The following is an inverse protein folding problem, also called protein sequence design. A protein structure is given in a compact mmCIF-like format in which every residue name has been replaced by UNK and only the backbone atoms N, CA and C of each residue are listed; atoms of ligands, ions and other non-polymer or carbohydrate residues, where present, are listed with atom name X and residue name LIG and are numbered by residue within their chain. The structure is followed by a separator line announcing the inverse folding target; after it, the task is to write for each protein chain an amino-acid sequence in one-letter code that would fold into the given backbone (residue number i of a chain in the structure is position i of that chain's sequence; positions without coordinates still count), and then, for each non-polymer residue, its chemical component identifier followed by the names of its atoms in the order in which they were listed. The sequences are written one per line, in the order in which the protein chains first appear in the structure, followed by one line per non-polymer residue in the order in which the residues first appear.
data_IF_071135565493
#
_entry.id   IF_071135565493
#
_cell.length_a   1.000
_cell.length_b   1.000
_cell.length_c   1.000
_cell.angle_alpha   90.00
_cell.angle_beta   90.00
_cell.angle_gamma   90.00
#
_symmetry.space_group_name_H-M   'P 1'
#
loop_
_entity.id
_entity.type
_entity.pdbx_description
1 polymer ?
#
# COMPACT_ATOMS: atom_id res chain seq x y z
N UNK A 1 17.50 3.69 29.46
CA UNK A 1 17.08 2.43 28.44
C UNK A 1 16.49 3.43 26.99
N UNK A 2 16.78 3.31 25.51
CA UNK A 2 16.35 4.20 24.97
C UNK A 2 15.58 4.03 24.08
N UNK A 3 14.52 4.97 23.48
CA UNK A 3 13.15 4.29 22.60
C UNK A 3 13.34 3.53 21.56
N UNK A 4 14.14 3.18 20.91
CA UNK A 4 14.26 2.21 19.72
C UNK A 4 14.95 1.15 20.98
N UNK A 5 15.40 0.86 21.83
CA UNK A 5 15.38 -0.52 22.43
C UNK A 5 13.86 -1.18 22.77
N UNK A 6 13.01 -0.27 22.75
CA UNK A 6 11.37 -0.98 23.48
C UNK A 6 11.05 -0.66 21.87
N UNK A 7 11.51 0.05 20.51
CA UNK A 7 10.83 -0.60 19.50
C UNK A 7 11.20 -1.95 18.52
N UNK A 8 12.57 -2.04 19.31
CA UNK A 8 12.89 -3.54 18.61
C UNK A 8 12.33 -4.44 19.35
N UNK A 9 12.00 -4.47 20.69
CA UNK A 9 11.62 -5.57 21.66
C UNK A 9 9.97 -5.65 21.33
N UNK A 10 9.74 -4.50 20.41
CA UNK A 10 8.08 -4.60 20.65
C UNK A 10 7.82 -5.48 19.24
N UNK A 11 8.95 -5.04 17.79
CA UNK A 11 9.04 -6.33 16.61
C UNK A 11 9.22 -7.11 17.26
N UNK A 12 9.84 -7.47 17.89
CA UNK A 12 10.31 -8.90 18.32
C UNK A 12 9.13 -9.71 18.93
N UNK A 13 8.36 -8.91 19.77
CA UNK A 13 6.87 -9.50 20.34
C UNK A 13 6.16 -10.29 19.66
N UNK A 14 6.18 -9.31 18.15
CA UNK A 14 5.08 -9.23 16.88
C UNK A 14 5.88 -10.67 16.15
N UNK A 15 6.94 -11.11 16.36
CA UNK A 15 7.81 -12.28 16.05
C UNK A 15 8.49 -11.39 14.20
N UNK A 16 8.36 -10.10 14.05
CA UNK A 16 8.80 -9.70 13.12
C UNK A 16 10.75 -9.13 13.59
N UNK A 17 11.41 -8.96 12.46
CA UNK A 17 12.69 -8.69 12.46
C UNK A 17 13.15 -7.21 12.12
N UNK A 18 13.13 -6.24 13.26
CA UNK A 18 13.67 -4.88 12.55
C UNK A 18 15.01 -4.46 13.07
N UNK A 19 15.58 -4.02 11.88
CA UNK A 19 17.05 -2.98 12.55
C UNK A 19 16.36 -1.29 12.83
N UNK A 20 17.07 -1.05 14.20
CA UNK A 20 16.54 0.33 14.47
C UNK A 20 18.15 1.18 13.78
N UNK A 21 18.37 2.07 12.87
CA UNK A 21 19.36 2.70 12.54
C UNK A 21 19.35 3.91 13.26
N UNK A 22 19.95 4.30 13.60
CA UNK A 22 20.47 5.71 14.97
C UNK A 22 21.36 6.55 13.91
N UNK A 23 20.68 8.17 14.47
CA UNK A 23 21.64 9.09 13.71
C UNK A 23 23.06 8.90 13.71
N UNK A 24 24.06 9.09 12.33
CA UNK A 24 25.29 9.23 12.36
C UNK A 24 26.10 8.15 12.17
N UNK A 25 25.34 6.78 11.38
CA UNK A 25 25.78 5.82 10.92
C UNK A 25 25.82 5.24 9.41
N UNK A 26 24.97 6.15 8.76
CA UNK A 26 25.33 5.77 7.33
C UNK A 26 24.73 7.02 6.62
N UNK A 27 25.46 7.78 5.15
CA UNK A 27 24.51 7.67 4.00
C UNK A 27 23.39 7.46 3.83
N UNK A 28 22.39 7.86 4.04
CA UNK A 28 21.24 8.00 3.66
C UNK A 28 20.65 7.45 2.26
N UNK A 29 20.22 6.12 2.08
CA UNK A 29 19.89 5.52 0.95
C UNK A 29 20.55 6.07 -0.22
N UNK A 30 20.93 5.60 -1.36
CA UNK A 30 21.59 6.36 -2.63
C UNK A 30 20.19 6.57 -3.79
N UNK A 31 19.59 6.10 -3.15
CA UNK A 31 17.51 5.92 -3.92
C UNK A 31 16.74 7.21 -2.97
N UNK A 32 17.04 7.64 -1.77
CA UNK A 32 16.46 8.26 -0.85
C UNK A 32 16.79 9.45 -0.73
N UNK A 33 18.20 9.70 -0.74
CA UNK A 33 18.68 11.09 0.10
C UNK A 33 19.04 11.96 -0.99
N UNK A 34 17.91 13.54 -0.46
CA UNK A 34 18.29 14.80 -0.93
C UNK A 34 18.59 15.22 0.56
N UNK A 35 18.96 16.40 0.51
CA UNK A 35 19.33 17.30 1.61
C UNK A 35 18.40 17.00 2.43
N UNK A 36 18.04 16.89 3.72
CA UNK A 36 17.44 16.93 5.35
C UNK A 36 16.70 15.68 5.52
N UNK A 37 16.96 14.82 4.40
CA UNK A 37 15.87 13.68 4.68
C UNK A 37 16.23 12.86 6.16
N UNK A 38 17.35 13.00 6.42
CA UNK A 38 17.80 12.31 7.76
C UNK A 38 17.43 12.62 8.93
N UNK A 39 16.37 13.91 9.22
CA UNK A 39 15.64 14.34 10.05
C UNK A 39 14.14 13.79 10.20
N UNK A 40 13.80 13.03 8.60
CA UNK A 40 12.36 12.34 8.95
C UNK A 40 12.43 11.28 8.80
N UNK A 41 11.17 10.74 9.23
CA UNK A 41 11.12 8.93 9.85
C UNK A 41 11.33 8.31 7.95
N UNK A 42 11.94 7.18 8.43
CA UNK A 42 11.82 6.86 6.91
C UNK A 42 11.85 5.18 7.62
N UNK A 43 11.16 3.99 6.72
CA UNK A 43 10.93 2.64 7.28
C UNK A 43 10.57 2.03 5.48
N UNK A 44 11.74 1.17 5.40
CA UNK A 44 11.69 0.14 4.23
C UNK A 44 12.15 -1.32 4.65
N UNK A 45 11.60 -2.48 3.78
CA UNK A 45 11.38 -3.68 4.26
C UNK A 45 12.80 -4.41 3.21
N UNK A 46 13.81 -4.65 3.63
CA UNK A 46 15.45 -5.24 3.04
C UNK A 46 15.08 -7.23 3.45
N UNK A 47 16.10 -7.43 2.44
CA UNK A 47 16.27 -8.92 2.61
C UNK A 47 15.84 -9.31 1.16
N UNK A 48 15.09 -10.81 1.82
CA UNK A 48 14.61 -11.67 0.55
C UNK A 48 14.07 -12.83 0.91
N UNK A 49 12.37 -12.60 1.04
CA UNK A 49 11.93 -13.97 1.36
C UNK A 49 11.91 -14.13 2.58
N UNK A 50 12.35 -15.19 3.39
CA UNK A 50 11.85 -15.76 4.84
C UNK A 50 12.92 -14.48 5.24
N UNK A 51 14.06 -13.78 4.91
CA UNK A 51 15.44 -13.12 5.42
C UNK A 51 14.89 -12.23 5.20
N UNK A 52 13.81 -11.53 5.10
CA UNK A 52 12.99 -10.14 5.39
C UNK A 52 13.08 -9.68 6.88
N UNK A 53 13.57 -8.24 6.92
CA UNK A 53 13.55 -7.76 8.09
C UNK A 53 13.09 -5.83 7.41
N UNK A 54 12.53 -5.10 8.97
CA UNK A 54 12.24 -3.96 8.55
C UNK A 54 13.72 -3.17 9.06
N UNK A 55 13.74 -2.22 8.41
CA UNK A 55 14.49 -0.60 8.90
C UNK A 55 14.18 -0.01 8.91
N UNK A 56 14.26 0.55 9.97
CA UNK A 56 13.65 2.27 10.56
C UNK A 56 14.93 2.95 10.57
N UNK A 57 14.58 4.60 10.26
CA UNK A 57 15.23 5.13 10.39
C UNK A 57 14.81 6.19 11.02
N UNK A 58 14.64 6.53 12.87
CA UNK A 58 13.96 7.39 13.53
C UNK A 58 13.47 8.92 12.92
N UNK A 59 14.31 9.49 12.30
CA UNK A 59 14.95 10.15 12.30
C UNK A 59 15.03 11.55 13.60
N UNK A 60 14.80 12.38 13.54
CA UNK A 60 14.94 13.40 14.49
C UNK A 60 14.78 13.26 16.14
N UNK A 61 15.37 13.30 17.04
CA UNK A 61 14.70 13.38 18.54
C UNK A 61 13.27 13.69 18.87
N UNK A 62 12.70 14.51 17.97
CA UNK A 62 11.58 14.97 18.58
C UNK A 62 10.86 14.48 17.72
N UNK A 63 10.95 13.53 16.64
CA UNK A 63 9.89 12.44 16.57
C UNK A 63 9.77 11.30 17.37
N UNK A 64 8.29 10.87 17.30
CA UNK A 64 7.56 9.81 17.91
C UNK A 64 7.19 8.68 17.14
N UNK A 65 7.70 7.69 17.42
CA UNK A 65 7.56 6.10 16.92
C UNK A 65 7.26 5.41 17.90
N UNK A 66 6.04 4.26 17.69
CA UNK A 66 5.83 3.60 18.63
C UNK A 66 5.31 2.74 18.25
N UNK A 67 5.52 1.24 18.49
CA UNK A 67 4.76 0.09 18.31
C UNK A 67 3.11 -0.16 19.27
N UNK A 68 2.55 -0.42 18.76
CA UNK A 68 1.19 0.14 19.80
C UNK A 68 0.80 -1.64 19.89
N UNK A 69 -0.41 -2.04 19.24
CA UNK A 69 -0.93 -3.25 19.20
C UNK A 69 -0.03 -3.79 18.14
N UNK A 70 0.01 -5.24 19.14
CA UNK A 70 0.86 -6.54 18.73
C UNK A 70 -0.58 -7.43 18.70
N UNK A 71 -0.43 -8.08 17.51
CA UNK A 71 -0.38 -9.33 17.15
C UNK A 71 0.54 -10.77 16.81
N UNK A 72 0.80 -11.54 17.50
CA UNK A 72 1.60 -12.39 17.46
C UNK A 72 1.28 -13.71 16.73
N UNK A 73 0.46 -14.36 16.56
CA UNK A 73 -0.29 -14.66 15.94
C UNK A 73 -0.63 -14.70 14.54
N UNK A 74 -0.66 -13.23 14.20
CA UNK A 74 -0.82 -12.88 12.65
C UNK A 74 0.28 -12.49 12.05
N UNK A 75 1.92 -12.41 13.56
CA UNK A 75 3.17 -11.76 13.10
C UNK A 75 2.70 -10.43 12.59
N UNK A 76 2.19 -9.63 13.30
CA UNK A 76 1.46 -8.23 12.84
C UNK A 76 1.52 -6.97 14.17
N UNK A 77 2.31 -5.96 13.69
CA UNK A 77 1.70 -4.85 14.99
C UNK A 77 1.12 -3.49 14.20
N UNK A 78 0.95 -2.49 14.81
CA UNK A 78 0.48 -1.06 14.81
C UNK A 78 1.98 -0.34 15.23
N UNK A 79 2.13 0.20 14.36
CA UNK A 79 2.81 1.38 13.66
C UNK A 79 2.78 2.71 14.04
N UNK A 80 2.73 3.88 15.12
CA UNK A 80 2.60 4.99 15.10
C UNK A 80 3.78 5.74 15.04
N UNK A 81 3.81 6.87 14.14
CA UNK A 81 4.67 8.04 13.64
C UNK A 81 4.03 9.18 13.66
N UNK A 82 4.50 9.89 14.33
CA UNK A 82 4.47 11.42 14.57
C UNK A 82 5.44 12.24 14.84
N UNK A 83 5.68 13.36 13.50
CA UNK A 83 7.13 14.03 13.07
C UNK A 83 6.36 15.75 13.04
N UNK A 84 7.18 16.35 13.87
CA UNK A 84 7.17 17.52 12.86
C UNK A 84 6.87 18.37 11.47
N UNK A 85 6.59 19.27 10.79
CA UNK A 85 6.50 19.76 9.46
C UNK A 85 8.00 19.93 9.32
N UNK A 86 8.58 18.80 8.13
CA UNK A 86 9.52 19.66 7.66
C UNK A 86 9.64 19.26 6.12
N UNK A 87 10.72 19.92 5.55
CA UNK A 87 10.82 19.70 4.22
C UNK A 87 11.93 19.42 3.93
N UNK A 88 11.81 18.28 3.24
CA UNK A 88 13.03 17.70 2.51
C UNK A 88 13.17 17.31 1.04
N UNK A 89 14.50 16.79 0.68
CA UNK A 89 14.56 15.98 -1.08
C UNK A 89 14.06 15.01 -1.50
N UNK A 90 13.32 14.57 -1.92
CA UNK A 90 13.04 13.03 -2.73
C UNK A 90 13.95 13.19 -4.09
N UNK A 91 14.41 12.17 -4.21
CA UNK A 91 14.87 11.56 -5.67
C UNK A 91 14.01 10.63 -5.88
N UNK A 92 13.54 10.95 -7.26
CA UNK A 92 12.44 10.40 -8.12
C UNK A 92 12.80 10.15 -9.83
N UNK A 93 13.38 8.88 -10.46
CA UNK A 93 13.77 8.60 -11.30
C UNK A 93 12.93 9.58 -12.49
N UNK A 94 13.79 10.10 -13.51
CA UNK A 94 13.32 11.07 -14.61
C UNK A 94 12.00 9.86 -15.38
N UNK A 95 12.39 8.73 -16.01
CA UNK A 95 11.88 8.20 -16.82
C UNK A 95 10.85 7.27 -16.00
N UNK A 96 10.06 7.39 -16.83
CA UNK A 96 7.99 6.58 -16.12
C UNK A 96 7.74 7.08 -15.34
N UNK A 97 8.09 8.43 -14.89
CA UNK A 97 7.40 9.47 -13.82
C UNK A 97 6.88 10.56 -14.45
N UNK A 98 5.66 10.99 -14.71
CA UNK A 98 4.45 11.99 -14.77
C UNK A 98 5.01 13.00 -13.41
N UNK A 99 5.50 14.43 -13.33
CA UNK A 99 5.56 15.04 -12.44
C UNK A 99 4.63 16.49 -12.92
N UNK A 100 3.81 16.20 -12.22
CA UNK A 100 3.15 17.64 -12.43
C UNK A 100 3.78 19.07 -11.81
N UNK A 101 4.55 19.58 -12.36
CA UNK A 101 5.18 20.70 -11.72
C UNK A 101 4.61 21.68 -11.29
N UNK A 102 3.01 21.67 -11.71
CA UNK A 102 2.16 22.44 -11.16
C UNK A 102 2.06 22.13 -9.55
N UNK A 103 2.16 21.05 -9.02
CA UNK A 103 1.96 21.06 -7.58
C UNK A 103 3.02 20.37 -7.03
N UNK A 104 3.78 20.26 -7.57
CA UNK A 104 5.44 19.84 -7.21
C UNK A 104 6.36 20.64 -7.86
N UNK A 105 6.94 21.09 -6.72
CA UNK A 105 8.35 22.00 -6.54
C UNK A 105 9.58 20.98 -7.00
N UNK A 106 10.31 21.39 -8.28
CA UNK A 106 11.08 20.70 -8.66
C UNK A 106 12.33 21.57 -8.32
N UNK A 107 13.61 21.16 -7.53
CA UNK A 107 14.59 21.62 -7.04
C UNK A 107 15.97 21.46 -7.76
N UNK A 108 16.27 20.59 -8.48
CA UNK A 108 16.81 20.57 -9.02
C UNK A 108 16.99 18.53 -10.14
N UNK A 109 17.44 18.47 -11.05
CA UNK A 109 17.35 17.51 -12.35
C UNK A 109 18.41 17.39 -12.97
N UNK A 110 18.75 15.91 -13.16
CA UNK A 110 19.96 15.77 -13.76
C UNK A 110 19.43 14.75 -15.03
N UNK A 111 19.92 13.75 -16.14
CA UNK A 111 19.56 13.02 -17.14
C UNK A 111 18.88 11.78 -16.35
N UNK A 112 18.65 11.30 -15.50
CA UNK A 112 18.55 10.22 -14.96
C UNK A 112 17.42 10.49 -13.79
N UNK A 113 17.36 11.67 -12.92
CA UNK A 113 16.39 11.52 -11.87
C UNK A 113 16.23 13.17 -11.68
N UNK A 114 15.12 13.08 -10.98
CA UNK A 114 14.15 14.44 -10.19
C UNK A 114 14.55 14.63 -8.79
N UNK A 115 14.95 16.12 -8.29
CA UNK A 115 15.18 16.37 -6.92
C UNK A 115 13.04 17.39 -6.69
N UNK A 116 12.84 16.59 -5.84
CA UNK A 116 11.50 17.31 -5.69
C UNK A 116 11.62 17.57 -3.81
N UNK A 117 10.83 18.79 -3.86
CA UNK A 117 10.57 19.23 -2.73
C UNK A 117 9.52 18.23 -2.36
N UNK A 118 9.64 17.89 -1.04
CA UNK A 118 8.56 16.90 -0.08
C UNK A 118 8.13 17.75 1.26
N UNK A 119 6.95 17.19 1.97
CA UNK A 119 6.76 18.46 3.14
C UNK A 119 6.38 17.28 4.50
N UNK A 120 6.88 16.58 5.54
CA UNK A 120 6.00 15.87 6.38
C UNK A 120 5.21 16.65 6.91
N UNK A 121 3.80 15.43 7.26
CA UNK A 121 2.34 15.76 7.94
C UNK A 121 3.01 15.56 9.71
N UNK A 122 2.50 16.99 10.21
CA UNK A 122 2.26 16.69 11.62
C UNK A 122 1.19 15.43 12.25
N UNK A 123 0.41 15.50 11.68
CA UNK A 123 -0.74 14.55 12.18
C UNK A 123 -0.31 12.86 12.54
N UNK A 124 -0.72 12.40 13.67
CA UNK A 124 -0.46 11.22 13.76
C UNK A 124 -1.00 10.56 12.75
N UNK A 125 0.41 9.38 12.10
CA UNK A 125 0.10 8.45 11.26
C UNK A 125 0.11 7.12 11.98
N UNK A 126 -0.83 5.98 11.24
CA UNK A 126 -0.73 4.54 11.78
C UNK A 126 -0.44 3.80 10.66
N UNK A 127 0.52 2.91 10.82
CA UNK A 127 0.84 1.96 9.64
C UNK A 127 0.43 0.31 10.34
N UNK A 128 0.09 -0.34 9.60
CA UNK A 128 -0.16 -1.90 9.93
C UNK A 128 1.15 -1.94 9.46
N UNK A 129 2.10 -2.99 10.25
CA UNK A 129 3.33 -3.29 9.74
C UNK A 129 3.46 -4.95 9.93
N UNK A 130 3.89 -5.78 8.96
CA UNK A 130 3.58 -6.99 9.54
C UNK A 130 4.14 -8.57 8.43
N UNK A 131 3.91 -9.47 8.99
CA UNK A 131 4.17 -10.70 7.54
C UNK A 131 2.96 -11.12 7.18
N UNK A 132 2.31 -11.18 6.03
CA UNK A 132 1.63 -11.94 5.10
C UNK A 132 1.91 -13.02 4.17
N UNK A 133 1.61 -13.84 4.33
CA UNK A 133 1.88 -15.39 3.97
C UNK A 133 3.23 -15.77 3.84
N UNK A 134 4.12 -14.62 2.83
CA UNK A 134 5.61 -15.24 2.39
C UNK A 134 6.28 -13.94 2.53
N UNK A 135 5.45 -13.02 2.59
CA UNK A 135 6.41 -11.56 2.98
C UNK A 135 6.11 -10.17 4.09
N UNK A 136 7.23 -9.59 4.27
CA UNK A 136 6.71 -8.37 5.06
C UNK A 136 5.71 -7.42 4.35
N UNK A 137 5.18 -6.68 4.82
CA UNK A 137 4.48 -5.64 4.22
C UNK A 137 4.22 -4.84 5.45
N UNK A 138 4.11 -3.43 4.57
CA UNK A 138 3.99 -2.27 5.16
C UNK A 138 2.56 -0.78 4.98
N UNK A 139 0.97 -1.20 5.60
CA UNK A 139 -0.04 -0.13 4.73
C UNK A 139 0.01 0.65 5.65
N UNK A 140 0.06 1.84 4.98
CA UNK A 140 -0.82 2.94 5.88
C UNK A 140 -2.05 3.16 6.34
N UNK A 141 -2.42 2.79 7.39
CA UNK A 141 -4.16 3.09 7.60
C UNK A 141 -4.61 4.64 7.93
N UNK A 142 -6.24 4.16 7.16
CA UNK A 142 -6.31 5.81 6.49
C UNK A 142 -6.89 6.64 7.35
N UNK A 143 -7.48 6.03 9.09
CA UNK A 143 -7.34 6.72 10.46
C UNK A 143 -6.73 6.18 11.40
N UNK A 144 -6.19 6.50 12.42
CA UNK A 144 -5.66 6.01 13.75
C UNK A 144 -6.66 5.06 13.91
N UNK A 145 -5.90 4.31 14.18
CA UNK A 145 -6.33 2.69 15.21
C UNK A 145 -5.11 2.45 15.65
N UNK A 146 -5.15 1.97 16.92
CA UNK A 146 -3.85 1.31 17.93
C UNK A 146 -4.11 -0.34 17.69
N UNK A 147 -4.87 -0.99 17.41
CA UNK A 147 -4.93 -2.85 17.46
C UNK A 147 -4.84 -3.14 15.74
N UNK A 148 -4.26 -4.53 15.80
CA UNK A 148 -4.02 -5.13 14.59
C UNK A 148 -5.30 -5.48 14.34
N UNK A 149 -6.31 -6.02 14.86
CA UNK A 149 -8.02 -6.05 14.62
C UNK A 149 -8.71 -4.87 14.02
N UNK A 150 -8.57 -4.09 14.85
CA UNK A 150 -8.95 -2.05 13.92
C UNK A 150 -8.46 -1.89 12.43
N UNK A 151 -6.66 -2.41 12.61
CA UNK A 151 -6.75 -1.81 11.15
C UNK A 151 -7.00 -2.85 10.09
N UNK A 152 -7.26 -4.02 10.05
CA UNK A 152 -7.98 -5.22 9.10
C UNK A 152 -9.52 -4.26 9.39
N UNK A 153 -9.96 -4.02 10.01
CA UNK A 153 -11.52 -3.27 10.07
C UNK A 153 -11.29 -1.85 9.39
N UNK A 154 -10.48 -0.84 9.10
CA UNK A 154 -10.34 -0.01 8.62
C UNK A 154 -9.82 -0.16 7.27
N UNK A 155 -9.28 -1.05 6.55
CA UNK A 155 -8.70 -1.13 5.50
C UNK A 155 -9.91 -1.90 4.49
N UNK A 156 -10.75 -2.17 5.16
CA UNK A 156 -12.19 -2.93 4.37
C UNK A 156 -12.97 -1.81 3.87
N UNK A 157 -12.91 -1.90 2.28
CA UNK A 157 -13.70 -0.82 1.45
C UNK A 157 -15.13 -1.39 2.27
N UNK A 158 -16.08 0.13 1.95
CA UNK A 158 -17.81 -0.07 2.06
C UNK A 158 -18.20 -1.21 1.34
N UNK A 159 -17.74 -1.64 -0.39
CA UNK A 159 -18.10 -2.67 -0.46
C UNK A 159 -17.92 -4.34 -0.24
N UNK A 160 -16.19 -3.98 0.13
CA UNK A 160 -16.23 -5.55 1.64
C UNK A 160 -17.25 -5.46 2.54
N UNK A 161 -17.36 -4.63 3.22
CA UNK A 161 -17.93 -4.73 4.37
C UNK A 161 -19.86 -4.75 4.14
N UNK A 162 -19.98 -4.26 3.29
CA UNK A 162 -21.45 -4.60 2.63
C UNK A 162 -21.55 -6.00 2.14
N UNK A 163 -20.29 -7.07 2.08
CA UNK A 163 -20.53 -8.24 0.92
C UNK A 163 -20.99 -9.05 1.90
N UNK A 164 -21.97 -10.40 1.39
CA UNK A 164 -22.68 -11.05 2.52
C UNK A 164 -22.02 -12.33 2.20
N UNK A 165 -21.30 -12.43 1.31
CA UNK A 165 -20.72 -13.86 0.86
C UNK A 165 -19.40 -14.10 1.05
N UNK A 166 -18.43 -15.17 0.87
CA UNK A 166 -17.13 -14.98 0.60
C UNK A 166 -16.49 -14.06 0.23
N UNK A 167 -15.37 -13.28 1.31
CA UNK A 167 -14.53 -12.71 0.85
C UNK A 167 -13.62 -13.16 0.80
N UNK A 168 -12.84 -13.15 -0.57
CA UNK A 168 -11.29 -13.63 -0.65
C UNK A 168 -10.19 -12.07 -0.78
N UNK A 169 -9.16 -12.09 -0.38
CA UNK A 169 -8.07 -11.31 -0.06
C UNK A 169 -6.66 -11.83 -0.68
N UNK A 170 -6.08 -10.85 -1.38
CA UNK A 170 -4.51 -11.50 -1.86
C UNK A 170 -3.87 -9.61 -1.99
N UNK A 171 -3.08 -9.32 -0.71
CA UNK A 171 -2.31 -8.11 -0.67
C UNK A 171 -3.19 -6.73 -0.21
N UNK A 172 -3.17 -6.29 -0.86
CA UNK A 172 -3.89 -4.99 -1.41
C UNK A 172 -5.77 -5.25 -1.99
N UNK A 173 -5.84 -6.39 -2.59
CA UNK A 173 -6.99 -6.73 -3.08
C UNK A 173 -7.74 -7.23 -2.35
N UNK A 174 -9.69 -7.16 -2.47
CA UNK A 174 -10.35 -7.92 -1.94
C UNK A 174 -11.25 -8.39 -3.05
N UNK A 175 -11.78 -9.99 -3.16
CA UNK A 175 -12.25 -9.98 -4.03
C UNK A 175 -13.87 -10.46 -3.72
N UNK A 176 -14.86 -10.05 -3.71
CA UNK A 176 -16.40 -9.96 -3.44
C UNK A 176 -17.26 -10.62 -4.35
N UNK A 177 -18.34 -11.12 -4.15
CA UNK A 177 -19.29 -11.53 -4.67
C UNK A 177 -20.04 -10.30 -5.66
N UNK A 178 -20.10 -10.21 -6.72
CA UNK A 178 -20.65 -9.16 -7.29
C UNK A 178 -22.86 -9.54 -7.23
N UNK A 179 -22.59 -8.03 -6.98
CA UNK A 179 -24.59 -7.81 -6.89
C UNK A 179 -25.28 -8.45 -8.01
N UNK A 180 -26.24 -8.55 -8.18
CA UNK A 180 -27.41 -9.35 -9.54
C UNK A 180 -27.15 -8.00 -10.39
N UNK A 181 -27.21 -6.50 -9.83
CA UNK A 181 -27.42 -5.51 -11.09
C UNK A 181 -25.96 -5.29 -11.70
N UNK A 182 -24.61 -5.80 -11.12
CA UNK A 182 -23.24 -6.11 -11.14
C UNK A 182 -23.36 -6.94 -12.36
N UNK A 183 -23.74 -8.38 -11.85
CA UNK A 183 -23.56 -9.07 -12.73
C UNK A 183 -24.61 -9.28 -13.91
N UNK A 184 -25.83 -8.45 -14.43
CA UNK A 184 -26.55 -8.14 -15.20
C UNK A 184 -25.63 -6.95 -16.20
N UNK A 185 -24.96 -5.72 -15.49
CA UNK A 185 -24.32 -5.63 -16.37
C UNK A 185 -23.16 -5.54 -16.86
N UNK A 186 -22.50 -6.32 -16.19
CA UNK A 186 -21.53 -7.55 -17.07
C UNK A 186 -21.76 -8.08 -17.69
N UNK A 187 -22.88 -8.68 -17.72
CA UNK A 187 -23.39 -9.79 -18.90
C UNK A 187 -23.73 -8.98 -19.97
N UNK A 188 -24.50 -7.51 -19.75
CA UNK A 188 -25.13 -6.74 -21.35
C UNK A 188 -23.83 -5.54 -21.96
N UNK A 189 -22.69 -5.76 -20.96
CA UNK A 189 -21.38 -5.18 -21.56
C UNK A 189 -20.72 -5.99 -22.72
N UNK A 190 -20.92 -7.44 -21.98
CA UNK A 190 -20.03 -8.60 -22.94
C UNK A 190 -20.80 -8.55 -23.77
N UNK A 191 -22.08 -9.08 -24.14
CA UNK A 191 -22.76 -9.64 -25.54
C UNK A 191 -22.94 -8.34 -26.43
N UNK A 192 -22.92 -6.72 -25.53
CA UNK A 192 -22.83 -5.66 -27.00
C UNK A 192 -21.33 -4.96 -26.84
N UNK A 193 -20.45 -5.98 -26.98
CA UNK A 193 -19.17 -5.56 -27.20
C UNK A 193 -18.98 -4.38 -26.70
N UNK A 194 -19.28 -4.02 -25.62
CA UNK A 194 -18.56 -2.92 -25.32
C UNK A 194 -17.52 -2.77 -23.94
N UNK A 195 -17.25 -4.34 -23.69
CA UNK A 195 -16.14 -4.28 -22.90
C UNK A 195 -15.52 -6.13 -23.57
N UNK A 196 -14.19 -6.48 -23.21
CA UNK A 196 -13.62 -7.30 -23.71
C UNK A 196 -12.89 -7.91 -22.63
N UNK A 197 -12.95 -9.30 -22.56
CA UNK A 197 -12.40 -10.31 -21.32
C UNK A 197 -10.91 -10.38 -21.88
N UNK A 198 -9.97 -9.86 -20.85
CA UNK A 198 -8.98 -9.34 -20.72
C UNK A 198 -8.08 -10.50 -20.69
N UNK A 199 -6.93 -11.36 -20.88
CA UNK A 199 -6.23 -13.15 -20.13
C UNK A 199 -5.10 -12.75 -19.68
N UNK A 200 -4.75 -12.91 -18.48
CA UNK A 200 -3.39 -12.88 -17.90
C UNK A 200 -3.00 -11.53 -17.72
N UNK A 201 -3.93 -10.96 -17.27
CA UNK A 201 -3.87 -9.48 -17.42
C UNK A 201 -3.59 -9.27 -15.80
N UNK A 202 -2.96 -7.87 -15.88
CA UNK A 202 -2.68 -7.64 -14.24
C UNK A 202 -3.72 -6.38 -14.18
N UNK A 203 -3.78 -6.81 -12.49
CA UNK A 203 -4.64 -6.26 -11.54
C UNK A 203 -4.41 -4.80 -11.12
N UNK A 204 -4.52 -3.30 -11.73
CA UNK A 204 -4.35 -1.91 -11.31
C UNK A 204 -2.49 -1.83 -11.96
N UNK A 205 -1.76 -1.10 -11.70
CA UNK A 205 -0.41 -0.44 -11.92
C UNK A 205 0.34 -0.73 -11.06
N UNK A 206 1.64 -1.48 -11.25
CA UNK A 206 2.79 -1.75 -10.30
C UNK A 206 4.24 -2.15 -11.21
N UNK A 207 5.23 -2.57 -10.53
CA UNK A 207 6.30 -3.41 -10.83
C UNK A 207 6.23 -4.89 -10.39
N UNK A 208 5.45 -4.98 -9.71
CA UNK A 208 5.10 -6.70 -9.36
C UNK A 208 3.81 -6.86 -9.48
N UNK A 209 2.44 -6.70 -10.24
CA UNK A 209 1.27 -6.47 -10.67
C UNK A 209 0.88 -8.05 -9.98
N UNK A 210 -0.05 -7.63 -9.12
CA UNK A 210 -1.34 -8.87 -9.36
C UNK A 210 -1.87 -9.43 -10.55
N UNK A 211 -1.85 -10.19 -11.21
CA UNK A 211 -2.25 -11.00 -12.43
C UNK A 211 -3.50 -12.17 -12.45
N UNK A 212 -4.60 -11.63 -12.88
CA UNK A 212 -5.90 -12.56 -13.17
C UNK A 212 -5.61 -13.48 -14.18
N UNK A 213 -6.40 -14.74 -14.68
CA UNK A 213 -6.28 -15.47 -15.64
C UNK A 213 -7.77 -14.80 -16.56
N UNK A 214 -8.44 -14.16 -16.05
CA UNK A 214 -9.44 -13.32 -16.80
C UNK A 214 -9.88 -12.25 -15.80
N UNK A 215 -10.30 -10.70 -16.40
CA UNK A 215 -9.91 -9.64 -15.83
C UNK A 215 -11.20 -8.45 -16.92
N UNK A 216 -12.10 -7.93 -16.53
CA UNK A 216 -13.23 -7.09 -17.12
C UNK A 216 -13.23 -6.06 -16.55
N UNK A 217 -13.15 -5.05 -17.14
CA UNK A 217 -13.63 -3.72 -16.95
C UNK A 217 -14.88 -3.05 -17.25
N UNK A 218 -16.05 -3.01 -16.55
CA UNK A 218 -17.11 -2.35 -16.69
C UNK A 218 -17.59 -1.22 -16.46
N UNK A 219 -17.55 -0.37 -17.69
CA UNK A 219 -17.79 1.35 -17.36
C UNK A 219 -19.13 1.42 -16.59
N UNK A 220 -20.01 2.31 -16.06
CA UNK A 220 -20.65 2.85 -16.08
C UNK A 220 -22.07 2.20 -16.74
N UNK A 221 -22.72 1.84 -16.04
CA UNK A 221 -23.66 0.91 -17.39
C UNK A 221 -25.26 1.11 -16.54
N UNK A 222 -26.48 1.53 -17.00
CA UNK A 222 -27.77 1.56 -17.12
C UNK A 222 -28.01 -0.14 -17.83
N UNK A 223 -28.63 -0.83 -15.87
CA UNK A 223 -29.75 -1.98 -16.06
C UNK A 223 -31.07 -1.03 -15.32
N UNK A 224 -31.65 -1.58 -16.13
CA UNK A 224 -33.21 -0.96 -16.20
C UNK A 224 -33.28 0.38 -15.56
N UNK A 225 -33.96 0.63 -14.91
CA UNK A 225 -33.90 2.40 -13.91
C UNK A 225 -32.32 2.20 -12.99
N UNK A 226 -31.32 1.54 -12.97
CA UNK A 226 -30.17 2.02 -12.34
C UNK A 226 -29.33 1.99 -12.58
N UNK A 227 -28.36 3.25 -12.27
CA UNK A 227 -26.90 2.86 -13.11
C UNK A 227 -26.08 2.50 -12.24
N UNK A 228 -25.47 1.34 -12.41
CA UNK A 228 -24.66 0.65 -12.20
C UNK A 228 -22.84 1.50 -11.83
N UNK A 229 -22.65 1.45 -11.00
CA UNK A 229 -21.27 2.43 -11.53
C UNK A 229 -19.99 1.45 -11.88
N UNK A 230 -19.27 2.10 -12.59
CA UNK A 230 -17.65 1.31 -13.43
C UNK A 230 -17.36 0.25 -12.08
N UNK A 231 -16.55 -0.90 -12.60
CA UNK A 231 -16.17 -1.75 -11.91
C UNK A 231 -15.50 -2.90 -12.78
N UNK A 232 -14.45 -3.43 -11.49
CA UNK A 232 -13.64 -4.14 -12.03
C UNK A 232 -14.29 -5.73 -11.74
N UNK A 233 -13.82 -7.12 -12.77
CA UNK A 233 -13.99 -8.35 -12.51
C UNK A 233 -13.16 -9.60 -12.80
N UNK A 234 -12.48 -9.76 -11.81
CA UNK A 234 -11.81 -11.02 -11.97
C UNK A 234 -12.37 -12.41 -11.98
N UNK A 235 -12.20 -13.15 -12.79
CA UNK A 235 -11.98 -14.66 -12.68
C UNK A 235 -11.07 -15.80 -13.02
N UNK A 236 -11.10 -16.94 -12.51
CA UNK A 236 -9.53 -17.90 -12.36
C UNK A 236 -9.18 -17.61 -11.71
N UNK A 237 -7.31 -17.76 -11.56
CA UNK A 237 -6.44 -17.53 -10.67
C UNK A 237 -6.43 -16.05 -10.57
N UNK A 238 -5.79 -15.37 -9.54
CA UNK A 238 -4.98 -14.41 -9.32
C UNK A 238 -4.15 -14.92 -8.67
N UNK A 239 -2.80 -14.03 -9.54
CA UNK A 239 -1.50 -14.88 -8.81
C UNK A 239 -0.84 -13.84 -8.57
N UNK A 240 0.33 -13.61 -7.75
CA UNK A 240 1.45 -12.68 -7.13
C UNK A 240 2.65 -13.32 -6.67
N UNK A 241 3.66 -13.14 -7.05
CA UNK A 241 5.26 -13.77 -6.42
C UNK A 241 5.01 -13.68 -5.19
N UNK A 242 4.28 -12.95 -4.29
CA UNK A 242 4.48 -12.63 -2.86
C UNK A 242 3.16 -13.46 -2.04
N UNK A 243 2.00 -13.80 -3.18
CA UNK A 243 1.31 -14.09 -2.19
C UNK A 243 0.75 -15.78 -2.98
N UNK A 244 0.15 -16.21 -2.27
CA UNK A 244 -0.68 -17.52 -2.28
C UNK A 244 -1.98 -17.45 -3.43
N UNK A 245 -2.14 -17.99 -4.39
CA UNK A 245 -2.95 -17.80 -5.48
C UNK A 245 -4.39 -17.76 -5.05
N UNK A 246 -5.22 -16.85 -5.17
CA UNK A 246 -6.20 -16.92 -5.25
C UNK A 246 -7.01 -17.63 -5.89
N UNK A 247 -7.98 -18.72 -6.34
CA UNK A 247 -8.87 -19.19 -6.94
C UNK A 247 -10.52 -18.86 -6.74
N UNK A 248 -10.75 -18.00 -7.94
CA UNK A 248 -11.95 -17.00 -8.37
C UNK A 248 -12.87 -18.44 -9.21
N UNK A 249 -13.98 -19.30 -8.66
CA UNK A 249 -14.98 -20.11 -9.52
C UNK A 249 -15.34 -19.72 -10.70
N UNK A 250 -16.66 -18.21 -9.88
CA UNK A 250 -16.97 -17.19 -11.03
C UNK A 250 -16.46 -15.93 -10.95
N UNK A 251 -17.51 -15.19 -11.42
CA UNK A 251 -16.67 -13.51 -11.20
C UNK A 251 -16.82 -13.08 -10.20
N UNK A 252 -15.63 -12.34 -9.51
CA UNK A 252 -15.67 -11.42 -8.49
C UNK A 252 -15.34 -10.05 -8.69
N UNK A 253 -16.23 -9.24 -8.24
CA UNK A 253 -15.82 -7.72 -8.18
C UNK A 253 -14.58 -7.71 -7.40
N UNK A 254 -14.00 -6.92 -8.31
CA UNK A 254 -12.33 -6.68 -7.53
C UNK A 254 -11.98 -5.17 -6.96
N UNK A 255 -12.01 -5.12 -5.53
CA UNK A 255 -12.01 -3.93 -4.91
C UNK A 255 -10.72 -3.76 -3.89
N UNK A 256 -9.80 -2.78 -4.33
CA UNK A 256 -9.11 -2.58 -3.51
C UNK A 256 -9.47 -2.04 -1.92
N UNK A 257 -8.50 -2.33 -1.08
CA UNK A 257 -8.37 -1.74 0.48
C UNK A 257 -8.31 -0.24 0.28
N UNK A 258 -8.60 0.34 1.85
CA UNK A 258 -9.08 2.02 1.58
C UNK A 258 -7.33 2.27 2.32
N UNK A 259 -6.39 1.81 1.74
CA UNK A 259 -5.20 2.51 2.32
C UNK A 259 -5.20 3.51 1.28
N UNK A 260 -4.52 4.89 1.64
CA UNK A 260 -4.03 6.35 1.21
C UNK A 260 -3.57 6.10 0.29
N UNK A 261 -4.23 6.41 -1.14
CA UNK A 261 -3.39 6.97 -2.81
C UNK A 261 -2.48 8.11 -2.08
N UNK A 262 -1.81 8.64 -2.32
CA UNK A 262 -1.01 9.98 -2.06
C UNK A 262 -1.96 11.11 -3.53
N UNK A 263 -2.34 11.88 -2.58
CA UNK A 263 -3.19 12.99 -3.66
C UNK A 263 -2.33 13.63 -4.74
N UNK A 264 -0.56 13.92 -4.84
CA UNK A 264 0.28 14.45 -5.57
C UNK A 264 0.53 14.25 -6.92
N UNK A 265 -0.55 12.90 -7.24
CA UNK A 265 0.12 12.82 -8.72
C UNK A 265 1.20 12.02 -8.84
N UNK A 266 1.82 11.45 -8.13
CA UNK A 266 3.07 10.68 -7.69
C UNK A 266 2.58 9.76 -6.50
N UNK A 267 1.88 8.15 -6.75
CA UNK A 267 2.04 7.78 -5.80
C UNK A 267 2.98 7.19 -4.92
N UNK A 268 3.08 7.92 -3.68
CA UNK A 268 3.87 7.44 -2.25
C UNK A 268 3.98 8.62 -1.18
N UNK A 269 3.31 8.07 -0.21
CA UNK A 269 3.20 9.18 0.94
C UNK A 269 4.63 9.92 1.54
N UNK A 270 4.53 10.50 2.21
CA UNK A 270 5.27 11.82 2.72
C UNK A 270 6.20 10.76 3.73
N UNK A 271 7.08 10.41 3.66
CA UNK A 271 8.56 9.65 4.84
C UNK A 271 8.15 8.18 4.94
N UNK A 272 7.65 7.45 4.16
CA UNK A 272 7.90 6.33 4.01
C UNK A 272 8.14 5.82 2.54
N UNK A 273 9.10 5.08 2.61
CA UNK A 273 9.51 4.91 0.58
C UNK A 273 9.20 3.52 0.94
N UNK A 274 8.18 3.54 0.25
CA UNK A 274 7.69 1.74 -0.08
C UNK A 274 8.21 1.93 -1.12
N UNK A 275 9.08 0.84 -1.60
CA UNK A 275 9.87 0.21 -3.36
C UNK A 275 9.32 -0.75 -3.01
N UNK A 276 8.33 -1.52 -3.62
CA UNK A 276 8.41 -2.76 -4.34
C UNK A 276 9.64 -2.73 -5.57
#
# INVERSE_FOLDING_TARGET
MGNFEVLERRFAEANLRVEVIERGIHRVSSWTAGANASDVFQMTILGKGREEYFRILPGARTNRIEAEGIDRDRRQLVLLVQEPVRTFEERIPRHGTQVDRTKVKVIREDQRSLWIERRTDARKRHFLCGRDERQLFICQLPRAVTMVKQAHEVLRAPEVVRSKGNVARQGEWFFVEPTEAEMEALAAALRGFRTIVRRKTPIGRGGHPHVADELVAVPATLVGKRTVAPAVFARGRVRHVDHETVCLQSWAKVVRNTEPVAQDGIARMDGVSWID
#
